data_IF_432599202193
#
_entry.id   IF_432599202193
#
_cell.length_a   1.000
_cell.length_b   1.000
_cell.length_c   1.000
_cell.angle_alpha   90.00
_cell.angle_beta   90.00
_cell.angle_gamma   90.00
#
_symmetry.space_group_name_H-M   'P 1'
#
loop_
_entity.id
_entity.type
_entity.pdbx_description
1 polymer ?
#
# COMPACT_ATOMS: atom_id res chain seq x y z
N UNK A 1 -31.66 3.17 21.66
CA UNK A 1 -31.70 3.93 20.59
C UNK A 1 -33.49 4.19 20.31
N UNK A 2 -34.07 5.74 20.23
CA UNK A 2 -34.92 6.13 20.04
C UNK A 2 -35.79 5.33 19.24
N UNK A 3 -37.36 5.46 19.71
CA UNK A 3 -38.90 4.50 18.48
C UNK A 3 -38.46 5.02 17.56
N UNK A 4 -38.62 6.08 17.62
CA UNK A 4 -38.93 7.03 16.12
C UNK A 4 -37.47 6.83 15.02
N UNK A 5 -36.37 6.89 15.87
CA UNK A 5 -34.80 6.43 14.54
C UNK A 5 -34.82 5.13 14.73
N UNK A 6 -35.66 4.34 14.92
CA UNK A 6 -35.34 2.39 14.60
C UNK A 6 -36.90 2.75 13.61
N UNK A 7 -38.18 3.35 13.46
CA UNK A 7 -39.01 2.96 12.66
C UNK A 7 -38.44 3.94 11.01
N UNK A 8 -37.60 4.81 11.77
CA UNK A 8 -36.71 5.53 10.34
C UNK A 8 -35.83 4.81 9.50
N UNK A 9 -35.19 3.59 10.53
CA UNK A 9 -34.38 2.44 9.94
C UNK A 9 -34.85 1.62 9.19
N UNK A 10 -35.98 1.47 9.73
CA UNK A 10 -36.95 0.05 8.97
C UNK A 10 -37.29 0.72 7.78
N UNK A 11 -37.78 2.39 7.53
CA UNK A 11 -37.99 2.56 6.12
C UNK A 11 -37.16 2.67 5.17
N UNK A 12 -35.99 3.61 5.64
CA UNK A 12 -34.68 3.66 5.09
C UNK A 12 -34.53 1.80 4.68
N UNK A 13 -34.33 1.15 5.65
CA UNK A 13 -33.90 -0.43 4.79
C UNK A 13 -35.11 -1.02 3.89
N UNK A 14 -36.22 -0.93 4.09
CA UNK A 14 -37.65 -0.97 3.11
C UNK A 14 -37.11 -0.41 1.67
N UNK A 15 -36.36 1.10 1.35
CA UNK A 15 -36.46 1.61 0.12
C UNK A 15 -35.22 1.31 -0.51
N UNK A 16 -34.02 0.79 0.57
CA UNK A 16 -32.76 0.70 -0.28
C UNK A 16 -33.16 -0.91 -0.74
N UNK A 17 -34.26 -1.74 -0.13
CA UNK A 17 -34.03 -3.14 -0.95
C UNK A 17 -35.12 -2.87 -2.22
N UNK A 18 -35.80 -2.51 -1.62
CA UNK A 18 -36.62 -2.26 -3.62
C UNK A 18 -35.49 -1.27 -4.33
N UNK A 19 -34.43 -0.42 -4.25
CA UNK A 19 -33.91 0.05 -5.21
C UNK A 19 -33.21 -1.17 -5.60
N UNK A 20 -32.63 -2.20 -4.99
CA UNK A 20 -31.84 -3.19 -4.86
C UNK A 20 -32.35 -4.08 -6.03
N UNK A 21 -33.67 -4.39 -6.32
CA UNK A 21 -34.55 -5.56 -6.85
C UNK A 21 -35.14 -4.61 -7.98
N UNK A 22 -34.51 -3.59 -8.28
CA UNK A 22 -34.80 -2.63 -9.43
C UNK A 22 -33.72 -3.28 -10.58
N UNK A 23 -33.77 -3.89 -11.50
CA UNK A 23 -33.13 -4.46 -12.49
C UNK A 23 -32.67 -2.56 -13.58
N UNK A 24 -33.36 -1.81 -13.45
CA UNK A 24 -32.61 -0.37 -13.90
C UNK A 24 -31.72 0.27 -12.75
N UNK A 25 -31.31 0.03 -11.82
CA UNK A 25 -30.68 0.67 -10.74
C UNK A 25 -29.29 0.50 -11.31
N UNK A 26 -28.22 0.98 -11.30
CA UNK A 26 -27.28 1.27 -11.94
C UNK A 26 -25.79 0.67 -10.81
N UNK A 27 -24.85 -0.02 -11.06
CA UNK A 27 -24.16 -1.03 -10.55
C UNK A 27 -23.52 -0.30 -9.25
N UNK A 28 -22.66 1.02 -9.37
CA UNK A 28 -22.52 2.09 -8.26
C UNK A 28 -23.78 2.55 -7.38
N UNK A 29 -25.05 2.37 -7.64
CA UNK A 29 -26.23 2.39 -6.50
C UNK A 29 -26.64 1.59 -5.87
N UNK A 30 -26.03 0.41 -6.49
CA UNK A 30 -26.00 -1.28 -6.06
C UNK A 30 -25.49 -1.31 -5.10
N UNK A 31 -23.84 -0.39 -5.12
CA UNK A 31 -22.94 -0.93 -4.50
C UNK A 31 -22.70 0.11 -3.20
N UNK A 32 -23.45 1.16 -3.47
CA UNK A 32 -23.48 2.31 -2.43
C UNK A 32 -24.91 1.71 -1.22
N UNK A 33 -25.71 1.09 -2.36
CA UNK A 33 -27.19 0.91 -1.32
C UNK A 33 -26.80 -0.42 0.09
N UNK A 34 -26.20 -1.16 -0.88
CA UNK A 34 -24.92 -2.53 -0.45
C UNK A 34 -24.29 -2.19 0.94
N UNK A 35 -23.60 -0.74 0.71
CA UNK A 35 -22.41 -0.74 1.54
C UNK A 35 -23.64 0.29 3.24
N UNK A 36 -25.02 0.68 2.09
CA UNK A 36 -25.50 1.72 3.70
C UNK A 36 -26.19 0.25 4.46
N UNK A 37 -26.27 -0.57 4.01
CA UNK A 37 -27.40 -1.51 5.04
C UNK A 37 -26.05 -2.70 5.70
N UNK A 38 -24.99 -2.29 5.15
CA UNK A 38 -23.72 -3.40 6.28
C UNK A 38 -23.61 -2.06 7.20
N UNK A 39 -23.87 -0.71 6.88
CA UNK A 39 -23.67 0.28 8.20
C UNK A 39 -24.70 0.39 9.08
N UNK A 40 -26.10 0.19 8.40
CA UNK A 40 -27.37 0.38 9.43
C UNK A 40 -27.11 -1.32 10.57
N UNK A 41 -27.03 -2.50 9.09
CA UNK A 41 -26.81 -3.71 10.56
C UNK A 41 -25.37 -3.73 11.43
N UNK A 42 -24.49 -3.39 11.13
CA UNK A 42 -23.53 -2.84 12.31
C UNK A 42 -23.91 -1.88 12.96
N UNK A 43 -24.84 -1.29 13.01
CA UNK A 43 -25.28 -0.40 14.39
C UNK A 43 -26.16 -0.86 14.83
N UNK A 44 -27.05 -1.73 14.40
CA UNK A 44 -28.51 -2.35 15.40
C UNK A 44 -27.79 -3.55 16.27
N UNK A 45 -27.72 -3.92 17.35
CA UNK A 45 -27.23 -4.83 18.10
C UNK A 45 -29.04 -5.27 19.41
N UNK A 46 -30.12 -5.11 18.49
CA UNK A 46 -31.66 -4.96 19.42
C UNK A 46 -32.20 -6.61 18.46
N UNK A 47 -32.36 -7.63 19.46
CA UNK A 47 -32.64 -8.96 19.25
C UNK A 47 -33.92 -9.22 18.04
N UNK A 48 -34.82 -8.24 18.32
CA UNK A 48 -35.80 -8.03 17.39
C UNK A 48 -35.98 -7.92 16.06
N UNK A 49 -34.84 -6.90 16.18
CA UNK A 49 -34.23 -6.21 14.41
C UNK A 49 -33.86 -7.36 13.94
N UNK A 50 -32.60 -8.27 14.63
CA UNK A 50 -31.88 -9.35 14.19
C UNK A 50 -32.82 -10.46 13.15
N UNK A 51 -34.05 -11.10 13.52
CA UNK A 51 -35.06 -11.68 13.14
C UNK A 51 -35.38 -11.16 11.74
N UNK A 52 -35.64 -9.78 11.29
CA UNK A 52 -35.50 -9.28 10.10
C UNK A 52 -34.05 -8.73 8.85
N UNK A 53 -33.48 -9.13 9.77
CA UNK A 53 -31.85 -8.86 9.04
C UNK A 53 -31.48 -10.40 8.39
N UNK A 54 -32.00 -11.97 9.26
CA UNK A 54 -31.55 -12.99 8.78
C UNK A 54 -32.13 -13.40 7.22
N UNK A 55 -33.07 -12.90 6.31
CA UNK A 55 -33.07 -13.03 5.34
C UNK A 55 -31.85 -12.29 4.12
N UNK A 56 -31.20 -11.25 4.80
CA UNK A 56 -30.48 -10.41 4.23
C UNK A 56 -28.88 -11.18 4.52
N UNK A 57 -28.81 -11.62 5.54
CA UNK A 57 -27.48 -11.94 5.89
C UNK A 57 -27.25 -13.45 5.18
N UNK A 58 -28.40 -14.32 4.75
CA UNK A 58 -28.57 -14.77 3.68
C UNK A 58 -28.09 -14.70 2.52
N UNK A 59 -28.38 -13.28 1.98
CA UNK A 59 -27.82 -13.20 0.55
C UNK A 59 -27.17 -12.81 0.51
N UNK A 60 -26.25 -12.01 1.42
CA UNK A 60 -24.73 -12.05 1.10
C UNK A 60 -23.97 -12.82 1.45
N UNK A 61 -24.26 -14.00 2.51
CA UNK A 61 -23.43 -15.61 2.63
C UNK A 61 -23.36 -16.66 0.97
N UNK A 62 -24.24 -16.01 0.32
CA UNK A 62 -24.79 -17.07 -1.12
C UNK A 62 -23.44 -16.27 -2.03
N UNK A 63 -22.72 -15.12 -1.66
CA UNK A 63 -21.30 -14.78 -2.55
C UNK A 63 -20.34 -15.25 -2.11
N UNK A 64 -20.08 -16.41 -1.00
CA UNK A 64 -18.76 -17.19 -0.29
C UNK A 64 -19.15 -18.57 -0.26
N UNK A 65 -18.21 -19.05 -0.65
CA UNK A 65 -18.49 -20.48 0.08
C UNK A 65 -19.15 -20.89 1.40
N UNK A 66 -20.39 -21.35 1.78
CA UNK A 66 -20.45 -21.49 3.02
C UNK A 66 -19.45 -22.31 3.90
N UNK A 67 -19.58 -21.90 5.11
CA UNK A 67 -18.75 -22.53 6.30
C UNK A 67 -18.85 -24.38 5.90
N UNK A 68 -20.06 -24.46 6.00
CA UNK A 68 -20.61 -25.51 5.67
C UNK A 68 -20.25 -26.97 4.65
N UNK A 69 -19.70 -26.06 3.51
CA UNK A 69 -19.87 -26.56 2.35
C UNK A 69 -18.09 -26.93 2.26
N UNK A 70 -16.93 -25.63 2.66
CA UNK A 70 -15.75 -25.78 3.20
C UNK A 70 -15.64 -27.26 3.67
N UNK A 71 -15.60 -27.52 4.93
CA UNK A 71 -16.04 -28.14 5.89
C UNK A 71 -16.04 -29.31 5.43
N UNK A 72 -17.29 -29.60 4.80
CA UNK A 72 -17.36 -30.87 4.16
C UNK A 72 -16.85 -31.15 2.58
N UNK A 73 -15.70 -30.44 2.51
CA UNK A 73 -14.91 -30.71 1.13
C UNK A 73 -13.67 -30.53 1.82
N UNK A 74 -13.51 -30.23 3.41
CA UNK A 74 -11.78 -30.31 3.54
C UNK A 74 -10.69 -29.96 3.08
N UNK A 75 -11.06 -28.27 2.86
CA UNK A 75 -10.38 -26.83 2.41
C UNK A 75 -10.44 -26.05 2.68
N UNK A 76 -11.21 -26.15 4.39
CA UNK A 76 -11.57 -24.88 4.68
C UNK A 76 -10.48 -23.77 5.39
N UNK A 77 -9.62 -24.99 5.45
CA UNK A 77 -8.35 -24.23 6.64
C UNK A 77 -7.06 -23.76 5.16
N UNK A 78 -7.17 -24.02 4.06
CA UNK A 78 -6.15 -23.75 3.05
C UNK A 78 -7.07 -22.10 2.01
N UNK A 79 -8.69 -22.28 2.31
CA UNK A 79 -9.28 -21.54 1.10
C UNK A 79 -8.90 -19.84 2.15
N UNK A 80 -8.52 -18.94 0.89
CA UNK A 80 -8.46 -17.87 1.27
C UNK A 80 -9.75 -16.76 0.93
N UNK A 81 -10.16 -17.02 0.51
CA UNK A 81 -11.77 -15.93 0.13
C UNK A 81 -12.40 -15.95 -1.00
N UNK A 82 -13.51 -15.39 -1.27
CA UNK A 82 -14.29 -15.32 -2.44
C UNK A 82 -14.19 -14.02 -3.20
N UNK A 83 -13.51 -13.57 -4.68
CA UNK A 83 -13.71 -11.77 -4.78
C UNK A 83 -14.23 -12.11 -5.88
N UNK A 84 -14.40 -10.46 -6.86
CA UNK A 84 -15.04 -10.23 -7.30
C UNK A 84 -13.45 -9.63 -8.90
N UNK A 85 -12.56 -9.34 -8.21
CA UNK A 85 -11.46 -8.92 -8.71
C UNK A 85 -10.35 -9.68 -8.35
N UNK A 86 -9.53 -9.70 -9.39
CA UNK A 86 -8.52 -10.78 -9.80
C UNK A 86 -7.47 -10.47 -9.29
N UNK A 87 -7.33 -8.85 -9.42
CA UNK A 87 -6.00 -8.39 -8.50
C UNK A 87 -5.95 -8.70 -7.10
N UNK A 88 -7.22 -8.64 -6.33
CA UNK A 88 -7.42 -9.04 -4.90
C UNK A 88 -7.39 -10.70 -4.62
N UNK A 89 -7.79 -11.85 -5.73
CA UNK A 89 -7.72 -13.14 -5.59
C UNK A 89 -6.03 -13.56 -5.66
N UNK A 90 -5.17 -12.72 -6.59
CA UNK A 90 -3.86 -12.61 -6.57
C UNK A 90 -2.71 -12.45 -5.17
N UNK A 91 -3.56 -11.44 -4.38
CA UNK A 91 -3.05 -10.37 -3.42
C UNK A 91 -3.35 -11.83 -2.54
N UNK A 92 -4.40 -11.66 -2.12
CA UNK A 92 -4.86 -13.00 -0.89
C UNK A 92 -3.82 -14.34 -1.16
N UNK A 93 -3.47 -14.82 -2.50
CA UNK A 93 -2.68 -16.28 -2.39
C UNK A 93 -1.46 -15.75 -2.16
N UNK A 94 -1.03 -14.76 -2.71
CA UNK A 94 0.27 -14.44 -2.72
C UNK A 94 0.99 -14.19 -1.31
N UNK A 95 -0.26 -13.40 -0.59
CA UNK A 95 0.34 -13.06 1.00
C UNK A 95 0.27 -14.80 1.82
N UNK A 96 0.06 -15.51 1.53
CA UNK A 96 0.36 -17.15 1.90
C UNK A 96 0.75 -18.09 0.99
N UNK A 97 1.95 -17.73 -0.11
CA UNK A 97 2.26 -18.02 -1.06
C UNK A 97 3.09 -20.07 -1.09
N UNK A 98 2.75 -19.91 -0.07
CA UNK A 98 3.70 -21.78 0.51
C UNK A 98 2.00 -22.96 0.03
N UNK A 99 1.28 -22.78 0.31
CA UNK A 99 -0.09 -23.26 0.12
C UNK A 99 -1.50 -22.37 0.31
N UNK A 100 -2.40 -22.82 -0.61
CA UNK A 100 -3.65 -21.99 -0.51
C UNK A 100 -4.72 -21.54 -2.01
N UNK A 101 -5.88 -21.43 -1.53
CA UNK A 101 -6.35 -21.28 -3.00
C UNK A 101 -8.08 -20.42 -2.64
N UNK A 102 -8.50 -19.45 -3.65
CA UNK A 102 -9.07 -19.08 -3.56
C UNK A 102 -10.04 -18.84 -4.76
N UNK A 103 -11.54 -18.33 -4.73
CA UNK A 103 -12.68 -17.70 -5.93
C UNK A 103 -12.33 -17.17 -6.64
N UNK A 104 -12.01 -16.74 -7.74
CA UNK A 104 -13.06 -15.16 -8.55
C UNK A 104 -14.08 -15.58 -9.11
N UNK A 105 -15.19 -14.95 -8.69
CA UNK A 105 -16.61 -14.63 -8.43
C UNK A 105 -17.17 -13.81 -9.50
N UNK A 106 -17.52 -13.97 -10.50
CA UNK A 106 -18.39 -12.73 -12.26
C UNK A 106 -19.91 -13.38 -11.88
N UNK A 107 -20.67 -12.91 -11.24
CA UNK A 107 -21.96 -12.64 -11.64
C UNK A 107 -22.19 -14.13 -10.64
N UNK A 108 -22.96 -15.11 -11.72
CA UNK A 108 -23.69 -16.52 -11.12
C UNK A 108 -22.33 -17.80 -11.14
N UNK A 109 -20.98 -17.24 -11.95
CA UNK A 109 -19.90 -18.16 -12.71
C UNK A 109 -18.48 -17.86 -11.77
N UNK A 110 -18.20 -18.90 -11.16
CA UNK A 110 -17.25 -19.59 -9.97
C UNK A 110 -15.79 -20.15 -10.94
N UNK A 111 -14.78 -19.15 -10.38
CA UNK A 111 -13.30 -19.52 -11.10
C UNK A 111 -12.32 -19.76 -9.73
N UNK A 112 -11.63 -20.97 -9.74
CA UNK A 112 -10.87 -21.45 -8.71
C UNK A 112 -9.32 -21.01 -9.17
N UNK A 113 -8.87 -20.53 -8.06
CA UNK A 113 -7.16 -20.35 -8.30
C UNK A 113 -6.70 -20.74 -7.43
N UNK A 114 -5.14 -21.82 -7.63
CA UNK A 114 -4.62 -22.65 -6.51
C UNK A 114 -3.02 -22.27 -6.78
N UNK A 115 -2.86 -21.52 -5.53
CA UNK A 115 -0.99 -20.91 -5.86
C UNK A 115 -0.11 -22.43 -6.15
N UNK A 116 0.79 -22.01 -7.29
CA UNK A 116 1.43 -23.16 -7.41
C UNK A 116 3.12 -22.96 -6.85
N UNK A 117 4.51 -23.15 -6.51
CA UNK A 117 5.56 -23.00 -6.42
C UNK A 117 6.06 -22.09 -7.58
N UNK A 118 7.05 -21.13 -7.27
CA UNK A 118 7.46 -19.90 -8.27
C UNK A 118 6.29 -19.12 -8.15
N UNK A 119 5.07 -18.91 -7.86
CA UNK A 119 4.15 -17.73 -7.65
C UNK A 119 3.25 -17.74 -8.74
N UNK A 120 3.21 -19.16 -9.36
CA UNK A 120 2.20 -19.23 -10.26
C UNK A 120 0.77 -19.78 -9.83
N UNK A 121 -0.21 -19.52 -10.93
CA UNK A 121 -1.58 -19.78 -10.43
C UNK A 121 -2.20 -21.06 -11.22
N UNK A 122 -2.59 -22.25 -10.91
CA UNK A 122 -3.06 -23.30 -11.78
C UNK A 122 -5.04 -22.49 -11.70
N UNK A 123 -5.43 -22.54 -12.57
CA UNK A 123 -7.19 -21.27 -12.80
C UNK A 123 -7.85 -22.37 -13.40
N UNK A 124 -9.18 -22.91 -12.59
CA UNK A 124 -10.19 -23.44 -13.37
C UNK A 124 -10.43 -22.99 -14.03
N UNK A 125 -11.48 -23.37 -15.39
CA UNK A 125 -12.21 -23.27 -16.21
C UNK A 125 -13.67 -22.65 -15.09
N UNK A 126 -14.43 -21.39 -16.02
CA UNK A 126 -15.56 -20.55 -15.57
C UNK A 126 -17.00 -21.89 -14.93
N UNK A 127 -17.18 -21.86 -13.67
CA UNK A 127 -17.83 -22.86 -13.33
C UNK A 127 -19.37 -22.51 -13.26
N UNK A 128 -20.49 -22.98 -13.38
CA UNK A 128 -21.84 -22.32 -12.89
C UNK A 128 -22.60 -22.75 -11.06
N UNK A 129 -21.30 -23.41 -10.69
CA UNK A 129 -21.96 -23.64 -9.35
C UNK A 129 -20.63 -23.77 -8.03
N UNK A 130 -21.01 -23.45 -6.68
CA UNK A 130 -19.86 -23.41 -6.00
C UNK A 130 -19.64 -25.08 -5.83
N UNK A 131 -20.37 -26.10 -6.07
CA UNK A 131 -20.57 -27.53 -5.50
C UNK A 131 -19.32 -27.93 -7.04
N UNK A 132 -19.36 -27.51 -8.20
CA UNK A 132 -18.64 -27.98 -9.22
C UNK A 132 -17.21 -27.24 -9.03
N UNK A 133 -16.87 -25.90 -8.05
CA UNK A 133 -15.63 -25.10 -7.92
C UNK A 133 -15.21 -26.43 -6.93
N UNK A 134 -15.57 -26.76 -5.79
CA UNK A 134 -15.14 -27.30 -5.11
C UNK A 134 -14.53 -29.00 -5.44
N UNK A 135 -15.55 -29.33 -5.97
CA UNK A 135 -15.13 -30.70 -6.91
C UNK A 135 -14.24 -30.05 -8.12
N UNK A 136 -13.75 -29.74 -8.77
CA UNK A 136 -12.78 -29.14 -9.70
C UNK A 136 -11.45 -28.77 -8.94
N UNK A 137 -11.62 -28.38 -7.92
CA UNK A 137 -10.44 -28.40 -6.52
C UNK A 137 -9.98 -29.42 -6.03
N UNK A 138 -10.77 -30.81 -5.71
CA UNK A 138 -10.15 -31.64 -5.33
C UNK A 138 -9.73 -32.68 -5.71
N UNK A 139 -10.01 -32.13 -7.54
CA UNK A 139 -9.58 -33.43 -8.34
C UNK A 139 -8.04 -32.91 -9.11
N UNK A 140 -8.08 -32.01 -9.15
CA UNK A 140 -6.54 -30.88 -9.32
C UNK A 140 -5.90 -30.26 -8.80
N UNK A 141 -6.34 -30.41 -7.87
CA UNK A 141 -5.34 -29.34 -6.52
C UNK A 141 -4.53 -30.12 -5.67
N UNK A 142 -4.95 -31.75 -5.28
CA UNK A 142 -4.19 -32.37 -4.40
C UNK A 142 -2.66 -32.35 -4.28
N UNK A 143 -2.12 -32.10 -5.62
CA UNK A 143 -0.81 -31.64 -5.42
C UNK A 143 -0.17 -30.39 -5.20
N UNK A 144 -0.94 -29.57 -4.78
CA UNK A 144 -0.35 -28.17 -4.49
C UNK A 144 -1.23 -27.28 -2.98
N UNK A 145 -2.37 -28.31 -2.95
CA UNK A 145 -2.99 -27.84 -1.46
C UNK A 145 -3.45 -29.06 -0.55
N UNK A 146 -3.19 -29.02 0.42
CA UNK A 146 -3.28 -30.00 1.55
C UNK A 146 -5.04 -29.82 2.20
N UNK A 147 -5.22 -30.70 2.20
CA UNK A 147 -6.73 -30.73 2.93
C UNK A 147 -6.65 -30.31 4.50
N UNK A 148 -7.53 -29.96 5.12
CA UNK A 148 -7.92 -29.74 6.36
C UNK A 148 -7.08 -31.07 7.34
N UNK A 149 -7.57 -32.37 6.89
CA UNK A 149 -7.41 -33.72 7.49
C UNK A 149 -5.43 -33.79 7.74
N UNK A 150 -5.38 -33.35 6.41
CA UNK A 150 -3.85 -33.31 6.28
C UNK A 150 -2.53 -32.38 7.18
N UNK A 151 -3.41 -31.39 7.32
CA UNK A 151 -2.85 -30.53 7.87
C UNK A 151 -2.87 -30.44 9.70
N UNK A 152 -4.19 -31.05 10.04
CA UNK A 152 -4.11 -31.20 11.57
C UNK A 152 -3.22 -32.48 11.65
N UNK A 153 -2.79 -33.37 11.54
CA UNK A 153 -1.48 -34.18 11.51
C UNK A 153 0.07 -33.61 12.01
N UNK A 154 -0.05 -32.85 10.85
CA UNK A 154 1.42 -31.77 11.06
C UNK A 154 1.55 -30.56 11.76
N UNK A 155 0.22 -30.03 12.60
CA UNK A 155 0.29 -29.86 13.71
C UNK A 155 0.64 -30.13 15.08
N UNK A 156 1.50 -30.05 16.21
CA UNK A 156 1.78 -30.92 16.82
C UNK A 156 0.60 -30.04 17.99
N UNK A 157 -0.34 -30.56 17.97
CA UNK A 157 -1.38 -30.15 19.43
C UNK A 157 -0.56 -30.16 20.86
N UNK A 158 -0.75 -28.95 21.11
CA UNK A 158 -0.08 -28.70 22.45
C UNK A 158 -1.45 -29.13 23.13
N UNK A 159 -1.43 -30.31 24.19
CA UNK A 159 -2.51 -30.61 24.75
C UNK A 159 -2.28 -29.73 26.14
N UNK A 160 -3.76 -29.27 26.64
CA UNK A 160 -3.70 -28.51 27.89
C UNK A 160 -3.72 -29.87 29.03
N UNK A 161 -2.37 -29.74 30.11
CA UNK A 161 -2.39 -30.24 31.43
C UNK A 161 -3.27 -30.50 31.96
N UNK A 162 -4.07 -31.69 31.87
CA UNK A 162 -5.77 -31.66 32.87
C UNK A 162 -5.01 -32.22 34.06
N UNK A 163 -4.83 -31.42 35.07
CA UNK A 163 -5.14 -31.91 36.25
C UNK A 163 -5.87 -33.51 36.97
N UNK A 164 -5.58 -34.16 36.93
CA UNK A 164 -5.73 -34.90 37.66
C UNK A 164 -4.66 -36.45 37.60
N UNK A 165 -3.89 -36.77 38.43
CA UNK A 165 -3.66 -38.29 38.42
C UNK A 165 -2.50 -38.31 39.92
N UNK A 166 -2.89 -38.29 40.95
CA UNK A 166 -1.91 -38.67 41.96
C UNK A 166 -1.57 -40.04 41.87
N UNK A 167 -0.45 -40.07 41.93
CA UNK A 167 0.36 -41.10 43.20
C UNK A 167 1.78 -41.40 42.65
N UNK A 168 2.45 -40.99 44.14
CA UNK A 168 3.78 -41.85 45.08
C UNK A 168 5.20 -41.72 43.41
N UNK A 169 6.26 -41.18 43.85
CA UNK A 169 7.21 -41.81 44.96
C UNK A 169 8.24 -41.31 44.98
N UNK A 170 9.10 -40.43 46.31
CA UNK A 170 10.45 -40.40 46.87
C UNK A 170 11.66 -39.56 45.87
N UNK A 171 12.05 -38.64 47.05
CA UNK A 171 13.32 -38.06 47.50
C UNK A 171 14.28 -37.62 45.94
N UNK A 172 14.17 -36.00 46.22
CA UNK A 172 15.39 -35.64 47.30
C UNK A 172 15.34 -33.85 47.23
N UNK A 173 15.71 -33.41 48.18
CA UNK A 173 15.72 -31.66 48.42
C UNK A 173 17.10 -31.58 47.29
N UNK A 174 16.54 -30.81 46.13
CA UNK A 174 17.07 -28.76 45.93
C UNK A 174 16.10 -28.08 46.06
N UNK A 175 16.74 -26.92 46.68
CA UNK A 175 16.19 -25.18 46.52
C UNK A 175 15.76 -25.17 45.16
N UNK A 176 14.88 -25.68 44.38
CA UNK A 176 14.79 -24.52 43.12
C UNK A 176 13.59 -23.39 43.09
N UNK A 177 13.88 -22.17 43.26
CA UNK A 177 13.24 -21.00 44.08
C UNK A 177 12.67 -21.28 42.28
N UNK A 178 10.86 -21.06 41.63
CA UNK A 178 10.86 -21.10 40.19
C UNK A 178 10.38 -20.19 39.76
N UNK A 179 11.64 -19.74 38.79
CA UNK A 179 11.29 -18.15 38.27
C UNK A 179 10.39 -17.58 37.83
N UNK A 180 9.04 -18.37 37.86
CA UNK A 180 7.36 -18.04 37.58
C UNK A 180 6.47 -17.62 38.61
N UNK A 181 7.32 -18.50 39.63
CA UNK A 181 6.62 -17.73 40.83
C UNK A 181 7.26 -16.20 41.03
N UNK A 182 8.50 -15.60 40.73
CA UNK A 182 9.22 -14.14 40.70
C UNK A 182 8.98 -13.71 39.97
N UNK A 183 8.18 -13.72 39.12
CA UNK A 183 7.83 -13.11 37.67
C UNK A 183 5.92 -12.79 37.93
N UNK A 184 5.54 -13.88 38.92
CA UNK A 184 4.01 -13.45 39.40
C UNK A 184 4.23 -12.79 40.39
N UNK A 185 5.03 -12.53 41.67
CA UNK A 185 4.66 -11.85 42.34
C UNK A 185 5.15 -10.53 42.18
N UNK A 186 6.04 -10.16 41.10
CA UNK A 186 6.41 -8.94 40.41
C UNK A 186 5.60 -8.25 40.22
N UNK A 187 4.45 -9.10 39.15
CA UNK A 187 3.46 -8.61 38.29
C UNK A 187 2.38 -8.32 38.85
N UNK A 188 1.81 -8.50 40.30
CA UNK A 188 1.12 -8.83 41.54
C UNK A 188 1.93 -6.77 42.18
N UNK A 189 3.33 -7.16 42.74
CA UNK A 189 3.61 -5.93 42.96
C UNK A 189 3.61 -4.69 42.05
N UNK A 190 3.85 -4.74 41.14
CA UNK A 190 3.35 -3.68 39.82
C UNK A 190 1.88 -3.45 39.75
N UNK A 191 0.98 -4.18 39.47
CA UNK A 191 -0.56 -4.06 39.34
C UNK A 191 -1.07 -3.36 40.39
N UNK A 192 -0.45 -3.35 41.76
CA UNK A 192 -0.52 -2.67 43.25
C UNK A 192 -0.36 -1.10 42.90
N UNK A 193 1.06 -1.25 43.15
CA UNK A 193 1.69 0.04 42.60
C UNK A 193 0.89 1.06 41.66
N UNK A 194 0.41 0.15 40.15
CA UNK A 194 -0.74 0.82 39.06
C UNK A 194 -1.42 1.55 39.76
N UNK A 195 -2.16 0.69 40.74
CA UNK A 195 -3.62 0.83 41.32
C UNK A 195 -3.45 2.16 42.56
N UNK A 196 -2.53 1.91 43.26
CA UNK A 196 -2.18 3.27 43.97
C UNK A 196 -1.80 4.83 43.48
N UNK A 197 -1.41 4.46 42.37
CA UNK A 197 -0.90 5.49 41.54
C UNK A 197 -2.66 6.21 41.09
N UNK A 198 -3.17 5.92 40.75
CA UNK A 198 -4.52 6.08 39.70
C UNK A 198 -5.65 6.45 40.89
N UNK A 199 -5.56 5.93 42.08
CA UNK A 199 -6.14 6.40 43.19
C UNK A 199 -5.15 7.96 43.53
N UNK A 200 -4.03 8.63 43.58
CA UNK A 200 -3.70 9.16 44.17
C UNK A 200 -4.07 10.73 42.66
N UNK A 201 -4.13 10.25 41.73
CA UNK A 201 -4.38 11.45 40.86
C UNK A 201 -5.76 11.72 40.23
N UNK A 202 -7.11 11.71 40.93
CA UNK A 202 -8.17 11.70 40.19
C UNK A 202 -8.95 12.14 41.76
N UNK A 203 -8.86 13.27 41.94
CA UNK A 203 -9.59 14.43 43.24
C UNK A 203 -10.56 14.81 41.82
N UNK A 204 -11.64 15.34 42.11
CA UNK A 204 -13.07 16.09 41.51
C UNK A 204 -12.76 17.47 41.24
N UNK A 205 -12.64 18.43 40.91
CA UNK A 205 -12.98 19.93 40.82
C UNK A 205 -14.21 20.46 40.38
N UNK A 206 -14.85 20.35 41.41
CA UNK A 206 -16.16 21.41 41.32
C UNK A 206 -16.13 22.68 40.47
N UNK A 207 -17.28 22.46 39.78
CA UNK A 207 -17.81 23.54 38.80
C UNK A 207 -18.24 24.84 39.57
N UNK A 208 -18.17 26.43 38.95
CA UNK A 208 -18.88 27.61 39.59
C UNK A 208 -19.42 27.74 38.20
N UNK A 209 -21.25 28.15 38.54
CA UNK A 209 -22.32 28.90 37.91
C UNK A 209 -21.83 30.35 37.45
N UNK A 210 -22.47 31.34 37.04
CA UNK A 210 -22.71 32.31 36.61
C UNK A 210 -23.04 32.87 35.12
N UNK A 211 -24.65 32.47 34.83
CA UNK A 211 -25.46 33.89 34.51
C UNK A 211 -25.62 34.61 32.82
N UNK A 212 -27.10 34.74 32.42
CA UNK A 212 -27.21 35.17 31.73
C UNK A 212 -27.19 36.44 31.24
N UNK A 213 -26.91 37.35 29.85
CA UNK A 213 -27.86 38.20 29.73
C UNK A 213 -28.22 37.89 27.95
N UNK A 214 -29.50 38.77 27.69
CA UNK A 214 -29.88 38.63 26.76
C UNK A 214 -29.75 39.79 25.74
N UNK A 215 -29.98 39.57 24.25
CA UNK A 215 -30.20 40.08 23.54
C UNK A 215 -30.21 40.23 21.59
N UNK A 216 -31.01 39.76 21.37
CA UNK A 216 -31.90 40.49 20.49
C UNK A 216 -31.89 40.82 19.02
N UNK A 217 -31.69 40.07 18.03
CA UNK A 217 -32.80 39.96 16.51
C UNK A 217 -32.05 41.82 16.28
N UNK A 218 -31.70 41.19 14.67
CA UNK A 218 -32.18 41.75 13.41
C UNK A 218 -32.27 41.26 11.95
N UNK A 219 -33.30 40.18 11.31
CA UNK A 219 -33.09 40.09 9.85
C UNK A 219 -33.03 41.32 9.43
N UNK A 220 -32.57 41.40 8.02
CA UNK A 220 -32.71 41.70 6.42
C UNK A 220 -32.72 40.72 5.43
N UNK A 221 -33.39 40.73 5.03
CA UNK A 221 -33.94 40.28 3.79
C UNK A 221 -33.35 40.65 2.44
N UNK A 222 -33.06 39.81 1.45
CA UNK A 222 -32.74 39.71 0.62
C UNK A 222 -33.09 38.06 -0.50
N UNK A 223 -34.52 38.36 -1.36
CA UNK A 223 -34.76 37.68 -1.67
C UNK A 223 -34.33 37.93 -3.66
N UNK A 224 -34.00 36.43 -4.41
CA UNK A 224 -33.79 36.34 -5.20
C UNK A 224 -34.18 35.00 -5.85
N UNK A 225 -35.17 34.62 -6.76
CA UNK A 225 -35.40 33.46 -8.03
C UNK A 225 -35.08 31.82 -7.43
N UNK A 226 -35.54 31.46 -7.65
CA UNK A 226 -35.61 30.27 -7.41
C UNK A 226 -36.19 29.87 -9.16
N UNK A 227 -34.56 28.74 -9.33
CA UNK A 227 -35.10 27.79 -10.53
C UNK A 227 -34.36 26.88 -10.89
N UNK A 228 -33.72 26.03 -10.85
CA UNK A 228 -33.18 24.75 -11.49
C UNK A 228 -31.55 24.80 -10.92
N UNK A 229 -31.24 24.14 -10.20
CA UNK A 229 -30.47 22.76 -10.51
C UNK A 229 -30.06 22.29 -8.78
N UNK A 230 -30.76 20.66 -8.88
CA UNK A 230 -30.36 20.16 -7.51
C UNK A 230 -29.20 19.32 -7.03
N UNK A 231 -28.10 21.13 -6.59
CA UNK A 231 -26.77 20.21 -5.89
C UNK A 231 -26.65 19.35 -4.86
N UNK A 232 -25.73 17.99 -5.81
CA UNK A 232 -25.58 16.98 -4.49
C UNK A 232 -25.07 17.60 -3.64
N UNK A 233 -25.50 16.82 -2.25
CA UNK A 233 -24.99 17.47 -1.05
C UNK A 233 -23.36 17.16 -1.24
N UNK A 234 -22.75 17.75 -0.38
CA UNK A 234 -20.77 18.20 -0.58
C UNK A 234 -20.39 16.84 0.12
N UNK A 235 -19.72 15.96 -0.73
CA UNK A 235 -18.61 15.18 -1.09
C UNK A 235 -17.22 16.48 -0.01
N UNK A 236 -16.30 15.49 0.59
CA UNK A 236 -15.45 16.07 1.47
C UNK A 236 -14.36 16.18 0.11
N UNK A 237 -14.20 17.41 -0.19
CA UNK A 237 -13.28 17.90 -1.19
C UNK A 237 -12.60 18.93 -0.28
N UNK A 238 -11.40 18.08 -0.10
CA UNK A 238 -9.78 19.01 0.07
C UNK A 238 -9.57 19.73 -0.85
N UNK A 239 -9.09 21.31 -0.32
CA UNK A 239 -8.09 21.76 -1.21
C UNK A 239 -6.20 22.02 -0.88
N UNK A 240 -5.96 21.01 -1.85
CA UNK A 240 -4.52 21.30 -1.48
C UNK A 240 -3.85 22.47 -2.56
N UNK A 241 -3.81 23.52 -2.19
CA UNK A 241 -2.98 24.46 -3.11
C UNK A 241 -4.00 25.32 -4.50
N UNK A 242 -4.98 25.18 -4.60
CA UNK A 242 -5.86 24.73 -5.76
C UNK A 242 -6.44 23.44 -6.24
N UNK A 243 -5.68 22.59 -5.95
CA UNK A 243 -5.78 21.31 -6.09
C UNK A 243 -6.96 20.69 -5.45
N UNK A 244 -8.24 20.08 -6.21
CA UNK A 244 -8.93 19.57 -5.54
C UNK A 244 -9.12 18.08 -5.44
N UNK A 245 -9.20 17.77 -3.87
CA UNK A 245 -9.08 16.11 -3.79
C UNK A 245 -9.76 15.52 -2.84
N UNK A 246 -9.23 14.48 -2.79
CA UNK A 246 -9.75 13.49 -1.27
C UNK A 246 -8.57 13.42 -0.64
N UNK A 247 -9.03 12.64 0.71
CA UNK A 247 -7.85 12.20 1.64
C UNK A 247 -8.82 10.88 2.48
N UNK A 248 -7.62 10.15 2.05
CA UNK A 248 -7.87 8.61 2.61
C UNK A 248 -6.95 8.53 3.52
N UNK A 249 -7.21 8.12 4.63
CA UNK A 249 -6.68 8.14 5.71
C UNK A 249 -5.86 6.70 6.13
N UNK A 250 -4.60 6.72 5.74
CA UNK A 250 -3.54 5.71 5.57
C UNK A 250 -3.23 5.12 7.24
N UNK A 251 -3.44 3.96 7.58
CA UNK A 251 -3.28 2.78 8.66
C UNK A 251 -2.65 3.71 9.55
N UNK A 252 -4.03 4.15 10.15
CA UNK A 252 -4.32 5.39 11.95
C UNK A 252 -3.36 4.57 12.90
N UNK A 253 -2.99 3.85 13.12
CA UNK A 253 -1.83 2.95 13.80
C UNK A 253 -0.29 3.38 13.80
N UNK A 254 -0.20 3.38 12.87
CA UNK A 254 1.50 3.67 12.27
C UNK A 254 1.19 5.44 12.37
N UNK A 255 0.53 5.60 11.62
CA UNK A 255 0.87 7.58 11.53
C UNK A 255 -0.79 8.08 11.38
N UNK A 256 -1.33 8.76 12.39
CA UNK A 256 -2.60 8.94 13.16
C UNK A 256 -2.76 9.72 11.83
N UNK A 257 -2.09 10.77 11.51
CA UNK A 257 -2.42 12.06 10.69
C UNK A 257 -1.86 12.20 9.37
N UNK A 258 -1.40 11.01 8.69
CA UNK A 258 -0.96 10.65 7.12
C UNK A 258 -2.39 9.98 6.47
N UNK A 259 -1.86 11.10 5.48
CA UNK A 259 -3.81 11.25 4.18
C UNK A 259 -2.85 10.42 3.05
N UNK A 260 -3.50 9.52 2.12
CA UNK A 260 -3.55 9.41 0.65
C UNK A 260 -3.96 10.88 -0.04
N UNK A 261 -3.41 11.16 -1.14
CA UNK A 261 -4.32 12.53 -1.62
C UNK A 261 -5.01 11.94 -2.93
N UNK A 262 -5.89 11.61 -2.95
CA UNK A 262 -6.87 11.07 -4.40
C UNK A 262 -6.99 12.27 -5.30
N UNK A 263 -6.22 13.10 -6.25
CA UNK A 263 -6.86 13.78 -6.89
C UNK A 263 -7.80 13.96 -7.73
N UNK A 264 -9.36 14.39 -8.00
CA UNK A 264 -10.25 14.78 -8.48
C UNK A 264 -9.95 14.61 -10.28
N UNK A 265 -9.31 15.40 -10.21
CA UNK A 265 -9.17 15.25 -12.02
C UNK A 265 -8.08 14.53 -12.47
N UNK A 266 -8.48 14.06 -13.48
CA UNK A 266 -7.31 12.79 -13.80
C UNK A 266 -6.22 14.10 -15.27
N UNK A 267 -5.40 14.24 -14.12
CA UNK A 267 -3.93 14.55 -14.51
C UNK A 267 -3.06 14.18 -15.52
N UNK A 268 -3.13 14.44 -16.83
CA UNK A 268 -2.29 13.72 -17.56
C UNK A 268 -0.89 14.14 -16.87
N UNK A 269 -0.32 12.87 -16.05
CA UNK A 269 0.84 13.11 -15.92
C UNK A 269 1.23 11.79 -16.08
N UNK A 270 2.40 11.72 -16.93
CA UNK A 270 3.42 10.69 -17.94
C UNK A 270 4.17 9.56 -16.99
N UNK A 271 3.88 10.20 -15.74
CA UNK A 271 4.61 9.32 -14.29
C UNK A 271 3.46 9.08 -13.17
N UNK A 272 4.03 7.90 -12.87
CA UNK A 272 2.73 7.52 -11.30
C UNK A 272 3.60 8.69 -10.10
N UNK A 273 2.53 9.05 -9.68
CA UNK A 273 2.99 9.68 -8.37
C UNK A 273 1.95 9.20 -7.05
N UNK A 274 2.48 8.83 -6.51
CA UNK A 274 2.08 8.63 -5.09
C UNK A 274 1.75 9.79 -4.07
N UNK A 275 0.77 10.36 -3.50
CA UNK A 275 0.68 11.98 -2.92
C UNK A 275 0.09 11.40 -1.50
N UNK A 276 1.19 12.02 -0.17
CA UNK A 276 0.88 11.85 0.86
C UNK A 276 0.40 13.59 1.04
N UNK A 277 -0.12 13.26 2.19
CA UNK A 277 0.03 14.65 3.46
C UNK A 277 -0.79 14.34 4.69
N UNK A 278 0.14 15.20 5.29
CA UNK A 278 0.59 15.12 6.77
C UNK A 278 -0.68 15.87 7.62
N UNK A 279 -1.46 15.71 7.65
CA UNK A 279 -2.98 16.86 7.90
C UNK A 279 -2.14 17.27 9.89
N UNK A 280 -2.02 18.63 9.94
CA UNK A 280 -2.02 19.37 11.75
C UNK A 280 -2.54 18.87 11.86
N UNK A 281 -2.58 18.71 13.30
CA UNK A 281 -3.60 18.48 14.52
C UNK A 281 -4.34 19.82 14.60
N UNK A 282 -4.30 20.95 14.02
CA UNK A 282 -5.08 22.27 14.36
C UNK A 282 -5.86 22.34 13.03
N UNK A 283 -5.93 21.33 12.10
CA UNK A 283 -6.49 21.37 10.87
C UNK A 283 -5.97 22.61 9.94
N UNK A 284 -4.62 23.37 10.21
CA UNK A 284 -4.00 24.03 10.14
C UNK A 284 -3.12 23.94 8.58
N UNK A 285 -3.43 24.23 7.15
CA UNK A 285 -2.90 23.99 6.06
C UNK A 285 -1.26 24.66 5.83
N UNK A 286 -0.39 24.17 5.76
CA UNK A 286 0.84 24.88 5.59
C UNK A 286 0.93 26.24 4.90
N UNK A 287 1.76 26.73 5.17
CA UNK A 287 2.17 28.14 4.13
C UNK A 287 2.42 27.29 3.52
N UNK A 288 2.02 27.64 2.18
CA UNK A 288 1.89 27.04 0.65
C UNK A 288 3.28 27.59 -0.27
N UNK A 289 3.64 28.58 -0.22
CA UNK A 289 4.94 29.56 -0.18
C UNK A 289 6.09 29.07 0.39
N UNK A 290 6.51 28.56 1.24
CA UNK A 290 7.32 27.76 2.12
C UNK A 290 7.81 26.50 2.58
N UNK A 291 6.66 25.64 2.01
CA UNK A 291 5.99 24.59 2.58
C UNK A 291 7.47 23.41 1.70
N UNK A 292 7.49 22.95 2.83
CA UNK A 292 8.86 21.80 2.13
C UNK A 292 8.36 20.27 1.11
N UNK A 293 8.89 19.75 0.75
CA UNK A 293 8.48 18.57 0.11
C UNK A 293 9.36 18.03 -0.37
N UNK A 294 8.84 16.57 -0.08
CA UNK A 294 9.64 15.55 0.23
C UNK A 294 9.24 13.98 -1.16
N UNK A 295 10.29 14.14 -1.68
CA UNK A 295 10.00 12.70 -2.89
C UNK A 295 11.36 11.24 -2.77
N UNK A 296 10.27 10.88 -2.67
CA UNK A 296 10.87 9.22 -2.71
C UNK A 296 10.77 8.57 -3.80
N UNK A 297 12.29 8.56 -4.63
CA UNK A 297 11.68 7.06 -5.23
C UNK A 297 12.24 5.68 -5.32
N UNK A 298 10.36 5.14 -5.74
CA UNK A 298 9.83 3.42 -4.87
C UNK A 298 10.65 2.27 -6.27
N UNK A 299 11.54 1.60 -5.81
CA UNK A 299 12.00 0.02 -6.64
C UNK A 299 11.02 -1.10 -6.31
N UNK A 300 10.57 -1.73 -7.12
CA UNK A 300 10.27 -3.44 -6.68
C UNK A 300 11.29 -3.47 -6.34
N UNK A 301 11.16 -5.00 -5.82
CA UNK A 301 12.22 -5.96 -5.39
C UNK A 301 13.31 -6.00 -6.22
N UNK A 302 13.07 -6.19 -7.16
CA UNK A 302 14.09 -7.08 -8.21
C UNK A 302 14.99 -5.76 -9.07
N UNK A 303 14.63 -4.61 -8.06
CA UNK A 303 15.50 -2.71 -8.51
C UNK A 303 15.18 -2.62 -10.07
N UNK A 304 13.58 -2.76 -10.36
CA UNK A 304 13.17 -1.74 -10.98
C UNK A 304 12.75 -0.46 -10.47
N UNK A 305 12.23 0.51 -10.92
CA UNK A 305 11.98 2.07 -10.83
C UNK A 305 10.38 1.55 -10.95
N UNK A 306 9.62 1.72 -9.72
CA UNK A 306 8.38 1.59 -9.75
C UNK A 306 7.54 3.41 -10.06
N UNK A 307 7.43 4.20 -9.06
CA UNK A 307 7.02 5.38 -9.15
C UNK A 307 7.32 6.48 -8.11
N UNK A 308 7.08 7.44 -8.28
CA UNK A 308 7.69 8.35 -6.96
C UNK A 308 6.48 8.56 -5.90
N UNK A 309 6.56 8.92 -4.49
CA UNK A 309 5.91 9.25 -3.37
C UNK A 309 6.12 10.60 -2.81
N UNK A 310 5.29 11.32 -2.67
CA UNK A 310 5.50 12.70 -2.18
C UNK A 310 4.60 13.00 -1.05
N UNK A 311 5.54 13.05 0.15
CA UNK A 311 5.16 14.08 1.17
C UNK A 311 4.93 15.26 1.59
N UNK A 312 4.45 15.97 1.79
CA UNK A 312 3.19 17.55 2.19
C UNK A 312 3.00 17.54 3.33
N UNK A 313 3.59 18.73 4.15
CA UNK A 313 2.80 18.59 5.63
C UNK A 313 4.10 18.68 6.99
N UNK A 314 4.94 18.38 6.45
CA UNK A 314 6.42 18.34 7.44
C UNK A 314 7.22 19.21 7.32
N UNK A 315 8.20 19.75 8.12
CA UNK A 315 9.65 20.29 7.84
C UNK A 315 10.59 19.66 8.76
N UNK A 316 10.19 18.27 9.20
CA UNK A 316 11.39 17.48 9.45
C UNK A 316 12.02 16.64 8.92
N UNK A 317 13.05 16.63 8.42
CA UNK A 317 13.82 15.36 7.79
C UNK A 317 13.59 14.20 7.87
N UNK A 318 13.76 14.20 9.47
CA UNK A 318 13.95 12.82 9.86
C UNK A 318 12.92 12.26 9.64
N UNK A 319 11.17 12.64 10.43
CA UNK A 319 10.22 12.68 10.45
C UNK A 319 9.59 12.03 8.80
N UNK A 320 9.91 12.78 7.47
CA UNK A 320 9.85 12.49 6.28
C UNK A 320 10.28 11.25 5.81
N UNK A 321 11.72 11.13 6.42
CA UNK A 321 12.77 9.89 5.94
C UNK A 321 11.48 8.40 6.99
N UNK A 322 11.20 8.86 7.62
CA UNK A 322 10.38 7.66 8.62
C UNK A 322 8.92 7.63 7.65
N UNK A 323 8.67 8.18 7.56
CA UNK A 323 7.08 7.87 6.74
C UNK A 323 7.18 7.38 5.58
N UNK A 324 8.59 7.95 4.56
CA UNK A 324 8.52 7.53 3.17
C UNK A 324 9.18 6.04 3.25
N UNK A 325 9.78 5.82 4.45
CA UNK A 325 10.24 4.20 4.42
C UNK A 325 9.48 3.21 4.95
N UNK A 326 8.75 3.86 5.93
CA UNK A 326 7.43 3.01 6.43
C UNK A 326 6.76 2.63 5.63
N UNK A 327 6.51 3.74 4.47
CA UNK A 327 4.97 3.92 3.63
C UNK A 327 5.00 2.78 2.45
N UNK A 328 6.58 2.08 2.42
CA UNK A 328 6.99 1.76 1.05
C UNK A 328 6.37 -0.40 1.49
N UNK A 329 6.34 -0.45 3.11
CA UNK A 329 6.47 -2.00 3.39
C UNK A 329 5.19 -2.58 2.92
N UNK A 330 4.13 -2.30 2.86
CA UNK A 330 2.60 -2.67 2.18
C UNK A 330 2.18 -2.41 0.78
N UNK A 331 3.39 -1.97 0.12
CA UNK A 331 2.94 -1.61 -1.31
C UNK A 331 4.12 -2.86 -2.23
N UNK A 332 4.88 -3.94 -1.64
CA UNK A 332 6.14 -4.48 -2.30
C UNK A 332 7.51 -3.68 -3.19
N UNK A 333 7.68 -2.26 -2.68
CA UNK A 333 8.12 -1.46 -2.70
C UNK A 333 9.21 -1.12 -1.70
N UNK A 334 10.39 -0.43 -1.96
CA UNK A 334 11.66 0.01 -1.10
C UNK A 334 11.75 1.44 -1.99
N UNK A 335 12.08 1.75 -0.95
CA UNK A 335 12.30 3.64 -1.09
C UNK A 335 13.67 3.64 -0.93
N UNK A 336 14.73 4.69 -2.32
CA UNK A 336 15.47 4.28 -3.13
C UNK A 336 16.77 5.62 -2.58
N UNK A 337 16.32 6.32 -3.37
CA UNK A 337 16.53 8.02 -2.29
C UNK A 337 15.29 8.88 -2.16
N UNK A 338 15.67 9.85 -1.27
CA UNK A 338 14.32 10.77 -1.16
C UNK A 338 15.44 12.10 -0.91
N UNK A 339 14.72 12.58 -1.79
CA UNK A 339 14.74 14.37 -2.03
C UNK A 339 13.96 14.86 -1.73
N UNK A 340 14.58 16.33 -1.28
CA UNK A 340 13.89 17.73 -0.58
C UNK A 340 13.77 18.47 -1.79
N UNK A 341 13.02 19.13 -1.92
CA UNK A 341 12.53 20.27 -2.45
C UNK A 341 10.99 21.41 -1.96
N UNK A 342 10.83 22.55 -2.60
CA UNK A 342 9.48 23.56 -2.45
C UNK A 342 8.60 22.83 -3.02
N UNK A 343 7.37 23.00 -2.63
CA UNK A 343 6.14 22.69 -2.86
C UNK A 343 6.02 23.71 -4.60
N UNK A 344 6.23 24.88 -4.32
CA UNK A 344 6.45 25.89 -5.82
C UNK A 344 6.75 25.21 -6.93
N UNK A 345 8.11 25.32 -6.83
CA UNK A 345 8.74 23.90 -7.35
C UNK A 345 8.53 23.04 -8.20
N UNK A 346 7.61 21.94 -6.90
CA UNK A 346 6.88 20.60 -7.43
C UNK A 346 5.37 20.95 -8.30
N UNK A 347 5.02 21.77 -7.75
CA UNK A 347 3.83 22.34 -8.17
C UNK A 347 3.89 22.04 -9.55
N UNK A 348 4.89 22.97 -10.49
CA UNK A 348 5.12 23.68 -11.58
C UNK A 348 5.00 22.20 -12.32
N UNK A 349 6.10 21.21 -11.85
CA UNK A 349 6.81 20.31 -12.87
C UNK A 349 6.65 18.61 -12.29
N UNK A 350 5.63 18.63 -11.58
CA UNK A 350 5.21 17.48 -11.09
C UNK A 350 4.19 16.64 -12.31
N UNK A 351 3.78 17.10 -13.67
CA UNK A 351 2.41 16.48 -14.49
C UNK A 351 3.92 15.97 -15.31
N UNK A 352 5.40 16.16 -15.45
CA UNK A 352 6.07 16.08 -17.03
C UNK A 352 7.38 15.28 -15.46
N UNK A 353 7.45 13.86 -15.79
CA UNK A 353 8.52 13.15 -15.49
C UNK A 353 10.24 13.48 -15.93
N UNK A 354 10.54 14.24 -17.24
CA UNK A 354 11.59 14.81 -17.47
C UNK A 354 11.77 15.92 -16.45
N UNK A 355 10.72 16.56 -16.51
CA UNK A 355 10.49 18.24 -15.30
C UNK A 355 10.82 17.96 -13.94
N UNK A 356 10.24 16.67 -13.62
CA UNK A 356 10.12 16.92 -12.41
C UNK A 356 11.40 15.87 -11.84
N UNK A 357 11.90 15.53 -12.82
CA UNK A 357 13.16 14.53 -12.70
C UNK A 357 14.64 15.94 -12.16
N UNK A 358 14.74 16.74 -14.12
CA UNK A 358 15.37 18.05 -13.39
C UNK A 358 15.00 18.81 -12.21
N UNK A 359 14.05 19.10 -11.97
CA UNK A 359 14.08 20.11 -11.04
C UNK A 359 13.88 19.64 -9.56
N UNK A 360 13.23 18.79 -9.52
CA UNK A 360 12.75 18.39 -7.89
C UNK A 360 13.67 16.92 -7.46
N UNK A 361 14.70 16.34 -8.50
CA UNK A 361 15.17 15.37 -8.36
C UNK A 361 16.76 15.81 -8.07
N UNK A 362 17.22 15.67 -9.32
CA UNK A 362 18.50 16.32 -9.84
C UNK A 362 19.39 17.77 -9.01
N UNK A 363 18.16 18.88 -9.43
CA UNK A 363 18.32 20.25 -8.93
C UNK A 363 17.82 19.99 -7.32
N UNK A 364 17.31 19.19 -6.70
CA UNK A 364 16.74 19.15 -4.84
C UNK A 364 17.69 18.33 -3.95
N UNK A 365 17.47 18.68 -3.16
CA UNK A 365 18.85 18.52 -2.00
C UNK A 365 18.47 16.96 -1.92
N UNK A 366 19.47 16.31 -1.90
CA UNK A 366 19.10 14.86 -1.36
C UNK A 366 19.61 14.31 0.19
N UNK A 367 18.57 14.15 0.46
CA UNK A 367 18.51 13.55 2.31
C UNK A 367 18.64 12.57 2.62
N UNK A 368 18.30 11.53 2.25
CA UNK A 368 18.43 10.24 2.23
C UNK A 368 18.57 9.15 1.10
N UNK A 369 19.24 8.30 1.17
CA UNK A 369 19.83 7.26 0.39
C UNK A 369 19.67 5.61 1.15
N UNK A 370 19.07 4.52 0.70
CA UNK A 370 19.45 2.87 0.93
C UNK A 370 20.71 2.93 1.13
N UNK A 371 21.48 2.73 0.21
CA UNK A 371 23.00 2.54 0.10
C UNK A 371 23.60 3.59 -0.69
N UNK A 372 24.79 3.64 -0.08
CA UNK A 372 25.96 4.79 -0.59
C UNK A 372 26.33 3.74 -2.22
N UNK A 373 25.88 3.05 -2.31
CA UNK A 373 26.06 2.17 -3.60
C UNK A 373 25.13 1.83 -4.80
N UNK A 374 23.99 2.56 -4.25
CA UNK A 374 23.05 2.81 -5.24
C UNK A 374 23.46 3.85 -6.03
N UNK A 375 22.80 3.59 -7.54
CA UNK A 375 22.44 4.47 -8.51
C UNK A 375 21.87 5.32 -8.93
N UNK A 376 21.62 6.39 -9.10
CA UNK A 376 20.71 6.83 -9.20
C UNK A 376 19.32 7.08 -10.42
N UNK A 377 18.45 7.44 -10.85
CA UNK A 377 17.53 6.73 -11.58
C UNK A 377 17.31 8.16 -12.69
N UNK A 378 17.75 7.89 -14.20
CA UNK A 378 17.04 8.55 -15.13
C UNK A 378 16.24 8.04 -15.63
N UNK A 379 15.00 9.71 -16.11
CA UNK A 379 14.21 8.63 -16.94
C UNK A 379 14.02 8.05 -18.47
N UNK A 380 13.54 6.98 -18.79
CA UNK A 380 14.16 6.44 -20.05
C UNK A 380 14.02 7.33 -21.34
N UNK A 381 12.63 8.26 -20.95
CA UNK A 381 12.89 9.53 -22.59
C UNK A 381 13.60 10.48 -22.59
N UNK A 382 14.86 10.50 -21.42
CA UNK A 382 16.28 11.11 -21.74
C UNK A 382 17.26 10.67 -22.92
N UNK A 383 17.31 8.85 -22.58
CA UNK A 383 18.43 8.28 -23.28
C UNK A 383 17.99 8.03 -24.45
N UNK A 384 18.78 8.17 -25.33
CA UNK A 384 18.88 7.56 -27.02
C UNK A 384 19.57 6.51 -26.60
N UNK A 385 18.71 5.25 -26.85
CA UNK A 385 18.93 3.84 -26.45
C UNK A 385 19.93 3.08 -28.35
N UNK A 386 19.83 4.02 -29.46
CA UNK A 386 20.29 4.01 -30.06
C UNK A 386 22.55 3.99 -30.18
N UNK A 387 23.01 2.77 -29.97
CA UNK A 387 24.48 2.16 -29.35
C UNK A 387 25.15 2.32 -30.68
N UNK A 388 26.25 3.60 -30.18
CA UNK A 388 27.41 4.00 -31.32
C UNK A 388 28.51 2.98 -31.65
N UNK A 389 28.97 2.54 -30.56
CA UNK A 389 30.41 1.67 -30.79
C UNK A 389 29.32 0.16 -30.33
N UNK A 390 29.64 -0.57 -31.24
CA UNK A 390 29.05 -2.12 -31.07
C UNK A 390 29.91 -2.72 -30.04
N UNK A 391 29.66 -3.79 -29.34
CA UNK A 391 30.85 -4.10 -28.13
C UNK A 391 29.77 -5.49 -27.90
N UNK A 392 30.15 -6.80 -27.15
CA UNK A 392 29.19 -7.46 -26.29
C UNK A 392 29.53 -7.02 -24.90
N UNK A 393 27.98 -7.37 -24.44
CA UNK A 393 27.90 -6.85 -22.96
C UNK A 393 27.48 -8.08 -21.89
N UNK A 394 27.91 -7.86 -20.81
CA UNK A 394 27.43 -9.26 -19.74
C UNK A 394 26.32 -9.36 -19.67
N UNK A 395 25.25 -10.05 -19.21
CA UNK A 395 24.34 -10.16 -19.05
C UNK A 395 23.41 -9.32 -18.09
N UNK A 396 22.53 -8.63 -18.06
CA UNK A 396 22.08 -7.41 -17.17
C UNK A 396 21.15 -8.19 -16.24
N UNK A 397 20.30 -7.16 -14.76
CA UNK A 397 19.62 -7.31 -14.28
C UNK A 397 19.08 -6.25 -13.80
N UNK A 398 17.61 -6.21 -13.63
CA UNK A 398 17.34 -4.40 -13.12
C UNK A 398 18.19 -3.63 -12.86
N UNK A 399 19.00 -4.08 -11.41
CA UNK A 399 19.70 -3.33 -10.82
C UNK A 399 21.26 -2.77 -11.63
N UNK A 400 21.43 -3.62 -12.75
CA UNK A 400 22.84 -3.12 -13.68
C UNK A 400 22.72 -1.57 -14.00
N UNK A 401 23.29 -0.89 -13.73
CA UNK A 401 22.89 0.92 -14.31
C UNK A 401 23.21 0.81 -15.85
N UNK A 402 22.72 2.22 -16.59
CA UNK A 402 23.49 2.20 -18.01
C UNK A 402 24.55 3.07 -17.60
N UNK A 403 25.75 3.03 -18.80
CA UNK A 403 26.62 4.30 -19.00
C UNK A 403 25.81 4.92 -20.01
N UNK A 404 25.56 6.04 -19.29
CA UNK A 404 25.54 7.07 -20.39
C UNK A 404 26.40 8.36 -20.82
N UNK A 405 26.66 8.83 -22.35
CA UNK A 405 27.45 10.29 -22.17
C UNK A 405 26.41 11.01 -22.27
N UNK A 406 26.70 12.71 -22.10
CA UNK A 406 25.95 13.86 -22.12
C UNK A 406 26.77 14.36 -22.68
N UNK A 407 25.82 14.73 -24.01
CA UNK A 407 26.68 15.57 -24.97
C UNK A 407 25.67 16.55 -25.75
N UNK A 408 26.14 18.08 -25.12
CA UNK A 408 25.11 18.91 -25.08
C UNK A 408 23.82 18.84 -24.63
N UNK A 409 22.86 18.53 -25.23
CA UNK A 409 21.56 18.65 -24.94
C UNK A 409 21.12 17.27 -25.56
N UNK A 410 21.95 16.19 -25.65
CA UNK A 410 21.79 14.82 -26.34
C UNK A 410 22.32 13.64 -24.79
N UNK A 411 21.74 12.76 -24.09
CA UNK A 411 22.18 11.85 -23.55
C UNK A 411 21.80 10.47 -24.19
N UNK A 412 23.32 9.55 -24.66
CA UNK A 412 23.50 8.67 -25.22
C UNK A 412 23.71 7.38 -24.59
N UNK A 413 23.55 6.19 -25.11
CA UNK A 413 23.50 5.07 -24.20
C UNK A 413 25.41 4.52 -25.23
N UNK A 414 26.43 4.28 -24.14
CA UNK A 414 27.12 3.38 -24.51
C UNK A 414 27.51 1.92 -23.49
N UNK A 415 27.28 1.99 -22.71
CA UNK A 415 26.99 0.55 -22.45
C UNK A 415 25.41 -0.01 -21.44
N UNK A 416 24.47 -1.26 -21.40
CA UNK A 416 23.74 -1.01 -21.18
C UNK A 416 22.65 -1.60 -21.89
N UNK A 417 22.79 -1.86 -22.79
CA UNK A 417 21.49 -2.25 -24.09
C UNK A 417 21.19 -3.59 -23.63
N UNK A 418 21.43 -4.51 -22.91
CA UNK A 418 21.21 -5.98 -22.24
C UNK A 418 20.11 -5.29 -21.42
N UNK A 419 20.22 -4.43 -20.33
CA UNK A 419 19.59 -3.88 -19.45
C UNK A 419 18.52 -3.44 -19.73
N UNK A 420 18.54 -2.39 -20.93
CA UNK A 420 17.12 -1.72 -21.60
C UNK A 420 16.10 -2.95 -22.21
N UNK A 421 16.80 -3.49 -22.17
CA UNK A 421 16.06 -5.07 -22.98
C UNK A 421 15.64 -6.02 -22.28
N UNK A 422 15.52 -5.62 -20.83
CA UNK A 422 15.11 -6.49 -19.90
C UNK A 422 13.44 -6.27 -19.64
N UNK A 423 13.21 -4.84 -19.87
CA UNK A 423 11.88 -4.12 -20.10
C UNK A 423 11.57 -2.71 -21.16
N UNK A 424 10.64 -3.05 -21.70
CA UNK A 424 9.71 -1.99 -22.68
C UNK A 424 9.49 -0.78 -21.84
N UNK A 425 8.99 -1.32 -21.04
CA UNK A 425 7.73 -0.73 -19.40
C UNK A 425 8.90 0.42 -18.83
N UNK A 426 10.07 0.32 -19.15
CA UNK A 426 10.52 0.87 -17.79
C UNK A 426 10.52 2.84 -17.99
N UNK A 427 10.01 3.18 -16.99
CA UNK A 427 10.27 4.46 -16.98
C UNK A 427 11.52 4.87 -16.22
N UNK A 428 12.16 4.73 -16.11
CA UNK A 428 13.69 4.67 -15.46
C UNK A 428 14.97 3.84 -15.36
N UNK A 429 15.97 4.33 -15.72
CA UNK A 429 17.14 3.00 -15.43
C UNK A 429 17.98 3.47 -14.15
N UNK A 430 18.71 2.59 -13.58
CA UNK A 430 19.92 3.06 -12.73
C UNK A 430 20.85 3.17 -13.82
N UNK A 431 21.52 4.52 -13.31
CA UNK A 431 22.48 4.96 -14.52
C UNK A 431 23.93 5.79 -13.99
N UNK A 432 24.86 5.52 -14.96
CA UNK A 432 25.98 6.21 -14.86
C UNK A 432 26.52 7.57 -16.05
N UNK A 433 26.53 8.57 -15.51
CA UNK A 433 26.96 10.10 -16.53
C UNK A 433 28.21 10.46 -16.55
N UNK A 434 28.46 10.12 -17.65
CA UNK A 434 29.90 10.82 -18.34
C UNK A 434 29.75 12.37 -19.09
N UNK A 435 30.39 13.18 -18.63
CA UNK A 435 30.34 14.63 -19.58
C UNK A 435 31.69 14.75 -20.36
N UNK A 436 30.87 15.25 -21.70
CA UNK A 436 31.79 15.46 -22.85
C UNK A 436 32.86 16.44 -22.23
N UNK A 437 32.21 17.84 -21.36
CA UNK A 437 32.72 18.81 -20.74
C UNK A 437 33.54 18.08 -19.58
N UNK A 438 33.70 16.78 -19.04
CA UNK A 438 34.64 16.51 -18.22
C UNK A 438 36.14 15.47 -19.24
N UNK A 439 35.88 15.77 -20.18
CA UNK A 439 36.88 15.08 -21.24
C UNK A 439 36.69 13.86 -21.60
N UNK A 440 35.57 12.93 -21.78
CA UNK A 440 34.66 12.19 -21.93
C UNK A 440 34.59 11.85 -23.41
N UNK A 441 35.81 11.63 -24.56
CA UNK A 441 35.16 11.53 -26.00
C UNK A 441 34.83 10.40 -26.19
N UNK A 442 34.26 10.13 -27.68
CA UNK A 442 33.98 8.90 -28.33
C UNK A 442 35.21 7.87 -28.46
N UNK A 443 36.92 8.77 -28.64
CA UNK A 443 38.32 8.20 -29.01
C UNK A 443 38.27 7.55 -28.02
N UNK A 444 38.46 8.30 -26.60
CA UNK A 444 38.49 7.11 -25.57
C UNK A 444 37.97 6.23 -25.06
N UNK A 445 36.25 6.17 -25.36
CA UNK A 445 35.42 5.26 -25.25
C UNK A 445 35.83 4.34 -25.92
N UNK A 446 36.30 4.60 -27.57
CA UNK A 446 36.67 3.53 -28.10
C UNK A 446 37.62 2.59 -27.87
N UNK A 447 38.96 3.59 -27.10
CA UNK A 447 39.80 3.12 -26.89
C UNK A 447 40.06 2.17 -25.59
N UNK A 448 39.38 2.59 -24.56
CA UNK A 448 38.57 1.73 -23.30
C UNK A 448 38.25 0.63 -23.65
N UNK A 449 36.90 0.31 -24.64
CA UNK A 449 36.21 -0.97 -25.09
C UNK A 449 37.38 -1.64 -25.81
N UNK A 450 38.26 -1.25 -26.70
CA UNK A 450 39.19 -1.94 -27.40
C UNK A 450 40.35 -2.75 -26.25
N UNK A 451 40.54 -2.51 -25.24
CA UNK A 451 41.33 -2.78 -24.18
C UNK A 451 41.23 -4.07 -23.34
N UNK A 452 39.40 -3.90 -23.22
CA UNK A 452 39.13 -5.14 -22.08
C UNK A 452 38.38 -6.64 -22.81
N UNK A 453 38.37 -7.35 -22.20
CA UNK A 453 37.91 -8.68 -22.13
C UNK A 453 36.48 -8.58 -23.03
N UNK A 454 36.28 -9.33 -23.71
CA UNK A 454 34.76 -9.66 -24.02
C UNK A 454 33.90 -10.87 -23.30
N UNK A 455 33.07 -10.50 -23.37
CA UNK A 455 32.03 -9.24 -22.89
C UNK A 455 32.06 -8.43 -21.85
N UNK A 456 31.86 -7.65 -22.45
CA UNK A 456 32.51 -6.26 -21.09
C UNK A 456 31.72 -6.47 -20.01
N UNK A 457 31.42 -6.13 -18.67
CA UNK A 457 30.94 -5.63 -17.78
C UNK A 457 30.76 -4.20 -17.69
N UNK A 458 29.54 -3.94 -16.97
CA UNK A 458 29.66 -2.33 -16.97
C UNK A 458 30.82 -1.49 -15.95
N UNK A 459 30.82 -2.38 -14.42
CA UNK A 459 31.96 -1.87 -13.95
C UNK A 459 32.88 -1.80 -14.38
N UNK A 460 33.35 -2.67 -15.18
CA UNK A 460 34.40 -3.06 -15.87
C UNK A 460 35.21 -1.83 -16.56
N UNK A 461 33.91 -1.68 -17.56
CA UNK A 461 34.11 -0.15 -19.07
C UNK A 461 34.17 1.06 -17.83
N UNK A 462 33.48 1.35 -17.10
CA UNK A 462 33.11 2.58 -16.23
C UNK A 462 34.66 3.01 -15.09
N UNK A 463 35.09 1.89 -14.98
CA UNK A 463 36.58 2.04 -13.95
C UNK A 463 37.57 2.22 -15.15
N UNK A 464 37.62 1.38 -16.39
CA UNK A 464 38.73 1.86 -17.22
C UNK A 464 38.65 3.47 -17.71
N UNK A 465 36.96 3.84 -18.11
CA UNK A 465 36.66 4.75 -18.26
C UNK A 465 37.37 6.36 -17.30
N UNK A 466 37.34 6.22 -16.37
CA UNK A 466 37.68 6.68 -15.12
C UNK A 466 39.44 7.07 -15.13
N UNK A 467 40.10 5.72 -15.10
CA UNK A 467 41.19 5.67 -14.98
C UNK A 467 41.99 6.05 -16.37
N UNK A 468 41.61 6.22 -17.44
CA UNK A 468 42.39 6.68 -18.88
C UNK A 468 41.66 8.22 -18.72
N UNK A 469 40.49 8.90 -18.11
CA UNK A 469 40.25 10.52 -17.67
C UNK A 469 41.29 11.24 -16.57
N UNK A 470 41.62 10.53 -15.61
CA UNK A 470 42.74 10.98 -14.65
C UNK A 470 44.36 11.01 -15.77
N UNK A 471 44.50 10.06 -16.36
CA UNK A 471 45.57 10.14 -17.42
C UNK A 471 45.80 11.08 -18.02
N UNK A 472 45.22 11.58 -18.97
CA UNK A 472 44.51 12.66 -19.73
C UNK A 472 44.64 14.21 -19.34
N UNK A 473 44.33 13.97 -18.07
CA UNK A 473 44.28 15.36 -17.04
C UNK A 473 45.46 15.84 -16.10
N UNK A 474 46.44 14.77 -16.68
CA UNK A 474 48.14 15.35 -15.92
C UNK A 474 49.10 15.65 -16.57
#
# INVERSE_FOLDING_TARGET
MDVLEKALLVDELQHLIEGLNDDKTSLFEIAKSKQRIKDICASCDDPTFQDQITPFKAYIQNEEFSTDELSNHGYAMTYRGTYNFMGRVENALFASADMGWAALRQAQHWQVWVIRPALSFLKSPWMNSSQDALQWLKNHASEYVKTDHELQHLIPVLEPISQNSTSSSSSNQSIHTDPLSLIKEETAQFQSQLDAIIQEKIQPVSAPKTTAVKANVKQTTATSSNLNKAKPVALNDFNLDGLVCRLERINARTFPSLYRVDLHNEIDQNIKIDWLYLKAENDVQPVWESAQIFIAEQLYAQGQFSHYVVLIGTHSIEYAISVLQSYTNPLHTQTSSIHQTHWINFKQHYHQHESLFNECIMNGTLIWQRDQRVYPYIPASFVNTQKFIPFEETSATFLTPVILLRERHKIRVIHGAERIKLSNEDQAYPYLLLDRADGYTWQLIRQAISRLPQPISVHDLYQALESSALSEST
#
